data_IF_127545397402
#
_entry.id   IF_127545397402
#
_cell.length_a   1.000
_cell.length_b   1.000
_cell.length_c   1.000
_cell.angle_alpha   90.00
_cell.angle_beta   90.00
_cell.angle_gamma   90.00
#
_symmetry.space_group_name_H-M   'P 1'
#
loop_
_entity.id
_entity.type
_entity.pdbx_description
1 polymer ?
#
# COMPACT_ATOMS: atom_id res chain seq x y z
N UNK A 1 -26.63 -0.37 3.54
CA UNK A 1 -24.91 -0.57 4.19
C UNK A 1 -24.39 -0.41 5.18
N UNK A 2 -23.87 -0.88 5.61
CA UNK A 2 -23.14 -0.89 7.42
C UNK A 2 -22.16 0.84 6.61
N UNK A 3 -22.03 1.85 7.49
CA UNK A 3 -21.08 2.69 7.12
C UNK A 3 -19.82 2.44 6.85
N UNK A 4 -19.55 1.20 8.03
CA UNK A 4 -18.10 1.22 8.30
C UNK A 4 -17.60 0.47 6.40
N UNK A 5 -18.67 -0.52 6.37
CA UNK A 5 -18.03 -1.19 4.76
C UNK A 5 -18.27 -0.36 3.73
N UNK A 6 -18.76 1.36 3.60
CA UNK A 6 -18.97 2.05 2.76
C UNK A 6 -17.18 2.66 2.88
N UNK A 7 -17.45 3.21 4.32
CA UNK A 7 -15.37 3.81 4.28
C UNK A 7 -14.50 2.67 3.80
N UNK A 8 -14.54 1.41 4.33
CA UNK A 8 -13.15 0.71 4.36
C UNK A 8 -13.52 0.19 3.07
N UNK A 9 -14.15 -0.58 2.28
CA UNK A 9 -14.05 -0.22 0.51
C UNK A 9 -14.95 0.70 -0.49
N UNK A 10 -15.02 1.54 0.02
CA UNK A 10 -14.86 2.71 -0.90
C UNK A 10 -13.79 3.83 -0.74
N UNK A 11 -13.90 4.56 0.38
CA UNK A 11 -13.22 5.54 0.74
C UNK A 11 -11.87 5.07 1.05
N UNK A 12 -11.62 4.11 1.97
CA UNK A 12 -10.00 3.57 1.92
C UNK A 12 -9.27 3.80 1.00
N UNK A 13 -9.47 2.91 -0.20
CA UNK A 13 -9.04 2.66 -1.20
C UNK A 13 -8.27 3.96 -2.00
N UNK A 14 -9.54 4.73 -2.07
CA UNK A 14 -9.42 6.14 -2.92
C UNK A 14 -8.15 6.96 -1.90
N UNK A 15 -8.43 7.17 -0.83
CA UNK A 15 -7.67 7.67 0.23
C UNK A 15 -6.32 7.32 0.17
N UNK A 16 -6.13 6.25 0.28
CA UNK A 16 -4.56 5.24 0.09
C UNK A 16 -3.72 5.63 -0.88
N UNK A 17 -4.97 5.58 -2.36
CA UNK A 17 -3.82 5.94 -3.24
C UNK A 17 -3.74 7.60 -3.81
N UNK A 18 -4.43 7.72 -3.24
CA UNK A 18 -4.29 9.60 -3.38
C UNK A 18 -3.41 10.38 -2.28
N UNK A 19 -3.09 9.54 -1.15
CA UNK A 19 -1.80 9.60 -0.29
C UNK A 19 -0.17 9.35 -1.16
N UNK A 20 -0.72 8.03 -1.74
CA UNK A 20 0.22 7.33 -2.01
C UNK A 20 0.84 8.42 -3.60
N UNK A 21 -0.23 8.95 -4.29
CA UNK A 21 0.46 10.05 -5.33
C UNK A 21 0.59 10.90 -4.86
N UNK A 22 0.30 11.88 -3.79
CA UNK A 22 0.97 13.12 -3.63
C UNK A 22 2.44 12.95 -3.15
N UNK A 23 2.52 11.72 -2.18
CA UNK A 23 4.09 11.35 -1.72
C UNK A 23 4.86 11.02 -3.02
N UNK A 24 4.34 10.39 -4.12
CA UNK A 24 5.21 10.31 -5.45
C UNK A 24 5.68 11.73 -5.98
N UNK A 25 4.35 12.54 -5.76
CA UNK A 25 4.62 14.03 -6.84
C UNK A 25 5.51 14.81 -5.61
N UNK A 26 5.11 15.06 -4.33
CA UNK A 26 5.89 15.65 -3.27
C UNK A 26 7.79 15.27 -3.26
N UNK A 27 7.53 14.15 -3.48
CA UNK A 27 8.94 13.76 -3.55
C UNK A 27 10.00 13.58 -4.85
N UNK A 28 9.53 13.70 -5.95
CA UNK A 28 10.29 13.64 -7.60
C UNK A 28 11.13 14.62 -7.41
N UNK A 29 11.26 15.78 -7.01
CA UNK A 29 12.22 16.98 -7.24
C UNK A 29 12.74 17.12 -5.32
N UNK A 30 12.45 16.72 -4.49
CA UNK A 30 13.24 16.94 -2.60
C UNK A 30 13.75 15.88 -2.79
N UNK A 31 14.23 14.76 -2.93
CA UNK A 31 15.14 13.30 -2.71
C UNK A 31 16.21 13.94 -1.92
N UNK A 32 17.65 14.65 -1.82
CA UNK A 32 18.44 14.88 -1.35
C UNK A 32 18.60 15.75 -0.22
N UNK A 33 17.18 16.81 0.08
CA UNK A 33 17.30 17.62 1.06
C UNK A 33 16.42 16.39 1.90
N UNK A 34 15.58 15.86 1.71
CA UNK A 34 14.77 15.17 2.73
C UNK A 34 15.63 13.92 3.01
N UNK A 35 17.00 13.42 1.93
CA UNK A 35 17.53 12.28 2.91
C UNK A 35 18.62 12.36 3.57
N UNK A 36 19.15 13.88 3.21
CA UNK A 36 20.13 14.43 4.59
C UNK A 36 19.38 14.84 5.60
N UNK A 37 18.14 15.80 5.63
CA UNK A 37 17.47 16.30 6.29
C UNK A 37 16.08 16.26 6.87
N UNK A 38 15.86 15.02 7.18
CA UNK A 38 14.35 14.55 7.33
C UNK A 38 13.67 15.44 8.35
N UNK A 39 12.32 15.82 8.09
CA UNK A 39 11.12 16.87 8.79
C UNK A 39 11.06 16.42 10.04
N UNK A 40 11.51 15.81 10.95
CA UNK A 40 10.57 14.95 11.62
C UNK A 40 12.13 14.08 12.38
N UNK A 41 11.85 13.94 13.94
CA UNK A 41 12.91 13.20 14.75
C UNK A 41 13.36 11.94 14.28
N UNK A 42 14.77 11.59 14.40
CA UNK A 42 15.46 10.48 13.94
C UNK A 42 14.93 9.40 14.56
N UNK A 43 14.01 9.52 15.60
CA UNK A 43 13.32 8.24 16.31
C UNK A 43 11.91 7.68 15.41
N UNK A 44 11.17 8.65 15.16
CA UNK A 44 10.21 8.96 14.56
C UNK A 44 10.40 8.02 13.21
N UNK A 45 11.54 8.72 12.47
CA UNK A 45 11.88 8.36 11.28
C UNK A 45 12.25 6.78 11.18
N UNK A 46 13.01 6.19 12.41
CA UNK A 46 13.06 4.83 12.92
C UNK A 46 12.00 3.75 12.78
N UNK A 47 11.21 4.26 13.75
CA UNK A 47 9.72 3.49 14.07
C UNK A 47 8.83 3.46 12.52
N UNK A 48 8.77 5.00 11.96
CA UNK A 48 8.11 4.65 10.48
C UNK A 48 8.87 4.04 9.74
N UNK A 49 10.08 3.84 9.18
CA UNK A 49 10.50 2.72 8.26
C UNK A 49 10.43 1.05 9.40
N UNK A 50 10.75 1.34 10.61
CA UNK A 50 10.00 -0.18 11.12
C UNK A 50 9.24 -0.26 10.62
N UNK A 51 7.34 0.29 10.86
CA UNK A 51 5.88 0.27 10.61
C UNK A 51 6.17 -0.54 9.30
N UNK A 52 6.61 0.18 7.86
CA UNK A 52 6.75 0.27 6.71
C UNK A 52 7.24 -1.30 6.58
N UNK A 53 8.49 -1.94 6.98
CA UNK A 53 9.16 -2.71 6.94
C UNK A 53 8.25 -4.60 7.28
N UNK A 54 7.59 -4.16 8.86
CA UNK A 54 6.95 -4.66 8.87
C UNK A 54 5.14 -5.21 8.16
N UNK A 55 4.99 -3.98 7.98
CA UNK A 55 3.25 -3.77 6.90
C UNK A 55 4.08 -4.91 5.55
N UNK A 56 4.73 -4.64 4.80
CA UNK A 56 5.64 -4.93 3.92
C UNK A 56 5.61 -6.72 4.04
N UNK A 57 6.33 -7.29 4.80
CA UNK A 57 5.87 -8.38 5.28
C UNK A 57 4.46 -8.99 5.52
N UNK A 58 3.82 -8.49 6.49
CA UNK A 58 2.58 -8.77 6.66
C UNK A 58 1.81 -8.72 5.47
N UNK A 59 1.99 -7.76 3.94
CA UNK A 59 1.49 -7.86 3.02
C UNK A 59 1.92 -8.86 2.31
N UNK A 60 3.07 -9.27 1.80
CA UNK A 60 3.53 -10.40 1.51
C UNK A 60 3.01 -11.73 1.88
N UNK A 61 3.38 -11.74 2.99
CA UNK A 61 3.02 -13.48 3.67
C UNK A 61 1.30 -13.64 3.63
N UNK A 62 0.56 -12.44 3.41
CA UNK A 62 -0.93 -12.66 3.49
C UNK A 62 -1.57 -12.59 1.71
N UNK A 63 -0.61 -12.25 1.05
CA UNK A 63 -0.86 -11.76 -0.60
C UNK A 63 -0.24 -13.49 -0.71
N UNK A 64 1.11 -14.43 -0.53
CA UNK A 64 1.21 -15.45 -0.44
C UNK A 64 -0.01 -16.52 0.10
N UNK A 65 -0.37 -15.95 1.17
CA UNK A 65 -1.36 -16.90 1.35
C UNK A 65 -2.92 -17.48 0.72
N UNK A 66 -2.83 -15.94 0.53
CA UNK A 66 -4.52 -16.03 -0.60
C UNK A 66 -3.78 -16.97 -1.71
N UNK A 67 -2.35 -16.63 -2.59
CA UNK A 67 -1.92 -17.21 -3.37
C UNK A 67 -2.18 -18.53 -3.50
N UNK A 68 -1.77 -19.74 -1.83
CA UNK A 68 -1.50 -20.69 -1.65
C UNK A 68 -3.09 -21.48 -1.60
N UNK A 69 -3.80 -20.41 -1.16
CA UNK A 69 -5.75 -21.22 -0.87
C UNK A 69 -6.46 -20.69 -1.76
N UNK A 70 -5.81 -20.05 -2.46
CA UNK A 70 -6.49 -19.97 -4.53
C UNK A 70 -6.88 -21.41 -4.86
N UNK A 71 -6.46 -22.43 -4.79
CA UNK A 71 -7.07 -23.56 -5.33
C UNK A 71 -8.94 -24.27 -4.74
N UNK A 72 -8.93 -23.56 -3.94
CA UNK A 72 -10.58 -23.63 -3.24
C UNK A 72 -11.35 -22.40 -3.84
N UNK A 73 -11.51 -21.02 -4.44
CA UNK A 73 -12.18 -20.22 -5.02
C UNK A 73 -11.69 -19.05 -6.13
N UNK A 74 -12.15 -18.71 -6.86
CA UNK A 74 -12.05 -17.58 -8.10
C UNK A 74 -11.74 -16.06 -7.53
N UNK A 75 -10.88 -16.04 -6.16
CA UNK A 75 -11.18 -14.69 -5.49
C UNK A 75 -10.33 -13.52 -6.51
N UNK A 76 -8.99 -14.34 -6.94
CA UNK A 76 -8.03 -13.00 -7.84
C UNK A 76 -9.06 -11.95 -8.80
N UNK A 77 -10.04 -13.29 -9.07
CA UNK A 77 -10.75 -12.55 -10.47
C UNK A 77 -11.74 -11.49 -9.81
N UNK A 78 -12.02 -12.25 -8.77
CA UNK A 78 -13.06 -10.94 -8.14
C UNK A 78 -12.59 -9.93 -7.57
N UNK A 79 -11.16 -10.09 -7.26
CA UNK A 79 -10.72 -8.69 -6.64
C UNK A 79 -9.98 -7.82 -7.72
N UNK A 80 -10.04 -8.49 -8.98
CA UNK A 80 -9.80 -7.50 -10.15
C UNK A 80 -11.03 -6.97 -10.42
N UNK A 81 -11.76 -7.54 -11.05
CA UNK A 81 -13.27 -6.77 -11.26
C UNK A 81 -13.97 -5.89 -10.04
N UNK A 82 -13.22 -5.90 -8.53
CA UNK A 82 -14.13 -4.94 -7.87
C UNK A 82 -12.61 -4.08 -8.18
N UNK A 83 -11.55 -4.13 -7.77
CA UNK A 83 -10.86 -2.90 -8.54
C UNK A 83 -11.14 -2.34 -9.98
N UNK A 84 -11.31 -3.09 -10.66
CA UNK A 84 -11.63 -2.12 -11.97
C UNK A 84 -13.29 -1.33 -11.49
N UNK A 85 -14.06 -1.84 -10.76
CA UNK A 85 -15.14 -1.12 -10.08
C UNK A 85 -14.78 0.21 -9.75
N UNK A 86 -13.73 0.08 -8.80
CA UNK A 86 -13.10 1.40 -8.26
C UNK A 86 -12.51 2.20 -9.37
N UNK A 87 -11.79 1.93 -10.09
CA UNK A 87 -11.29 2.54 -11.55
C UNK A 87 -12.81 3.25 -12.32
N UNK A 88 -13.13 2.63 -12.09
CA UNK A 88 -15.08 2.96 -13.04
C UNK A 88 -15.87 3.96 -12.23
N UNK A 89 -15.17 4.48 -11.11
CA UNK A 89 -15.94 5.32 -10.00
C UNK A 89 -17.23 4.26 -9.70
N UNK A 90 -17.59 3.30 -10.16
CA UNK A 90 -18.44 2.65 -9.84
C UNK A 90 -18.39 1.65 -8.78
N UNK A 91 -18.07 1.66 -7.59
CA UNK A 91 -17.57 0.71 -6.69
C UNK A 91 -19.00 -0.34 -6.49
N UNK A 92 -18.33 -1.98 -6.77
CA UNK A 92 -19.37 -3.08 -6.54
C UNK A 92 -19.02 -3.17 -5.50
N UNK A 93 -19.65 -3.48 -4.31
CA UNK A 93 -19.86 -3.72 -3.06
C UNK A 93 -20.04 -5.44 -2.85
N UNK A 94 -20.83 -6.30 -3.89
CA UNK A 94 -21.06 -7.39 -3.94
C UNK A 94 -19.81 -8.52 -3.98
N UNK A 95 -19.07 -8.00 -5.13
CA UNK A 95 -17.49 -8.62 -5.38
C UNK A 95 -16.90 -8.24 -4.09
N UNK A 96 -16.62 -7.49 -3.52
CA UNK A 96 -15.92 -7.56 -1.97
C UNK A 96 -16.17 -8.54 -0.95
N UNK A 97 -17.64 -8.33 -0.77
CA UNK A 97 -18.18 -9.02 0.31
C UNK A 97 -18.69 -10.70 0.27
N UNK A 98 -18.38 -11.05 -1.15
CA UNK A 98 -18.33 -12.45 -1.61
C UNK A 98 -17.15 -12.96 -1.53
N UNK A 99 -15.76 -12.35 -1.47
CA UNK A 99 -14.16 -12.78 -1.13
C UNK A 99 -13.92 -13.17 0.35
N UNK A 100 -13.05 -14.01 0.69
CA UNK A 100 -12.56 -14.53 1.90
C UNK A 100 -11.97 -13.13 2.97
N UNK A 101 -12.22 -13.60 4.14
CA UNK A 101 -11.91 -12.50 5.23
C UNK A 101 -10.46 -12.53 5.15
N UNK A 102 -9.87 -13.21 4.55
CA UNK A 102 -8.65 -13.42 4.17
C UNK A 102 -7.57 -12.68 3.04
N UNK A 103 -8.71 -12.16 2.15
CA UNK A 103 -8.41 -11.67 1.08
C UNK A 103 -8.58 -9.83 1.43
N UNK A 104 -9.87 -10.02 2.12
CA UNK A 104 -9.95 -8.39 2.66
C UNK A 104 -9.32 -8.23 3.70
N UNK A 105 -8.83 -8.68 4.43
CA UNK A 105 -7.71 -8.71 5.84
C UNK A 105 -6.22 -8.28 4.57
N UNK A 106 -5.97 -8.66 3.30
CA UNK A 106 -4.80 -8.60 2.99
C UNK A 106 -4.83 -7.11 1.91
N UNK A 107 -6.20 -6.95 2.01
CA UNK A 107 -6.15 -5.56 0.98
C UNK A 107 -6.43 -4.77 2.15
N UNK A 108 -6.52 -4.53 2.88
CA UNK A 108 -6.08 -3.29 4.57
C UNK A 108 -4.98 -3.12 4.57
N UNK A 109 -3.95 -4.75 4.78
CA UNK A 109 -2.33 -4.68 4.72
C UNK A 109 -1.95 -3.91 3.87
N UNK A 110 -2.52 -4.19 2.28
CA UNK A 110 -1.93 -3.54 1.08
C UNK A 110 -2.19 -2.08 0.96
N UNK A 111 -3.62 -1.37 1.35
CA UNK A 111 -3.69 -0.16 1.36
C UNK A 111 -2.60 0.25 2.85
N UNK A 112 -3.05 0.06 3.80
CA UNK A 112 -1.61 0.19 4.29
C UNK A 112 -0.75 0.59 4.45
N UNK A 113 -0.17 -0.24 4.15
CA UNK A 113 1.49 -0.45 3.67
C UNK A 113 1.73 0.56 2.42
N UNK A 114 1.02 0.93 1.42
CA UNK A 114 1.18 2.03 0.37
C UNK A 114 0.61 3.17 1.37
N UNK A 115 -0.04 3.38 2.18
CA UNK A 115 -0.09 4.89 2.50
C UNK A 115 0.53 5.43 3.17
N UNK A 116 1.37 3.87 3.92
CA UNK A 116 2.90 4.60 4.99
C UNK A 116 4.02 4.59 4.17
N UNK A 117 4.23 3.96 3.51
CA UNK A 117 4.76 4.05 2.43
C UNK A 117 5.61 5.04 1.64
N UNK A 118 4.13 6.14 1.08
CA UNK A 118 4.27 7.37 1.14
C UNK A 118 5.09 8.78 1.77
N UNK A 119 4.78 7.95 3.32
CA UNK A 119 5.42 9.01 4.68
C UNK A 119 7.19 8.82 4.61
N UNK A 120 7.47 7.46 3.81
CA UNK A 120 8.45 7.34 4.39
C UNK A 120 9.67 7.76 3.03
N UNK A 121 11.01 7.95 3.51
CA UNK A 121 12.17 7.44 2.40
C UNK A 121 11.89 6.61 1.41
N UNK A 122 11.41 5.51 1.62
CA UNK A 122 10.99 4.18 0.80
C UNK A 122 9.96 5.06 -0.73
N UNK A 123 9.44 5.36 -0.76
CA UNK A 123 8.36 5.62 -1.80
C UNK A 123 9.60 6.70 -2.91
N UNK A 124 10.69 7.29 -2.64
CA UNK A 124 11.66 7.49 -3.57
C UNK A 124 12.59 6.30 -3.92
N UNK A 125 12.83 5.01 -3.68
CA UNK A 125 12.63 4.30 -4.43
C UNK A 125 12.18 3.68 -5.27
N UNK A 126 10.44 3.62 -5.09
CA UNK A 126 9.74 3.38 -5.97
C UNK A 126 9.93 3.99 -7.37
N UNK A 127 10.04 4.92 -7.40
CA UNK A 127 10.35 6.27 -8.31
C UNK A 127 11.80 5.43 -9.01
N UNK A 128 12.95 5.83 -8.18
CA UNK A 128 14.16 6.02 -8.64
C UNK A 128 14.66 4.50 -8.07
N UNK A 129 14.57 3.25 -8.46
CA UNK A 129 14.99 2.14 -7.86
C UNK A 129 16.53 2.10 -8.19
N UNK A 130 17.01 2.54 -8.82
CA UNK A 130 18.88 2.77 -9.02
C UNK A 130 19.43 3.34 -7.93
N UNK A 131 18.96 4.07 -7.39
CA UNK A 131 19.22 5.04 -6.06
C UNK A 131 19.38 4.30 -4.75
N UNK A 132 18.48 2.96 -4.82
CA UNK A 132 18.87 2.13 -3.92
C UNK A 132 20.38 1.52 -3.87
N UNK A 133 20.16 0.98 -5.21
CA UNK A 133 21.30 -0.15 -5.03
C UNK A 133 22.77 0.93 -5.09
N UNK A 134 22.72 2.51 -5.64
CA UNK A 134 23.89 3.35 -5.31
C UNK A 134 24.03 3.39 -4.17
N UNK A 135 23.12 3.78 -2.99
CA UNK A 135 23.43 3.85 -1.71
C UNK A 135 23.78 2.69 -1.00
N UNK A 136 23.96 1.46 -1.50
CA UNK A 136 23.81 0.61 -0.90
C UNK A 136 25.63 -0.21 -1.42
N UNK A 137 25.76 0.59 -2.71
CA UNK A 137 27.26 -0.38 -3.03
C UNK A 137 28.13 1.09 -2.71
N UNK A 138 28.48 1.98 -2.66
CA UNK A 138 28.96 3.08 -2.24
C UNK A 138 29.38 3.12 -0.30
N UNK A 139 28.91 2.06 0.45
CA UNK A 139 29.32 2.04 1.63
C UNK A 139 30.41 1.34 1.80
#
# INVERSE_FOLDING_TARGET
>A
MEILQIILWIVYPYFAIAILGMGLVWRFDDDVNYIENPPYSVRASKILKCTVKSLLLLSLFSGISVFIFRSITNEPLLLFYWFVSLVQLNPDMDLIMNISILSRTHLLFLFTFLTMTSLTSYITYLIKPHLYIKNRLIK
#
